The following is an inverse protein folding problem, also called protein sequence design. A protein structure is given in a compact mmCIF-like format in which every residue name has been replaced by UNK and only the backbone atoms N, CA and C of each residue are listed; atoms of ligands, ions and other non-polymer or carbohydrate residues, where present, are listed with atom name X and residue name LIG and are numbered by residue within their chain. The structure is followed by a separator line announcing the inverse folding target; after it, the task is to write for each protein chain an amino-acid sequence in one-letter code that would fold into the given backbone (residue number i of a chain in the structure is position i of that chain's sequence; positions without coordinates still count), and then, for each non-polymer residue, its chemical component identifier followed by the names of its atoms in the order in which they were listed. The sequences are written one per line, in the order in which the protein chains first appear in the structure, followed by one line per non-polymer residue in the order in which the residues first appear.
data_IF_970013049952
#
_entry.id   IF_970013049952
#
_cell.length_a   1.000
_cell.length_b   1.000
_cell.length_c   1.000
_cell.angle_alpha   90.00
_cell.angle_beta   90.00
_cell.angle_gamma   90.00
#
_symmetry.space_group_name_H-M   'P 1'
#
loop_
_entity.id
_entity.type
_entity.pdbx_description
1 polymer ?
#
# COMPACT_ATOMS: atom_id res chain seq x y z
N UNK A 1 -9.77 10.67 -18.01
CA UNK A 1 -10.87 10.79 -16.55
C UNK A 1 -10.16 9.04 -16.09
N UNK A 2 -8.77 8.85 -15.67
CA UNK A 2 -8.41 7.65 -15.52
C UNK A 2 -9.09 7.31 -13.55
N UNK A 3 -10.02 7.17 -13.65
CA UNK A 3 -10.44 6.65 -11.78
C UNK A 3 -10.08 5.68 -11.56
N UNK A 4 -8.99 5.71 -10.23
CA UNK A 4 -8.42 4.75 -9.64
C UNK A 4 -9.63 3.72 -9.90
N UNK A 5 -9.35 2.54 -9.71
CA UNK A 5 -9.75 1.52 -9.52
C UNK A 5 -10.61 1.16 -8.24
N UNK A 6 -11.55 1.00 -8.76
CA UNK A 6 -12.56 1.17 -6.88
C UNK A 6 -12.01 -0.04 -6.15
N UNK A 7 -11.39 -1.06 -6.45
CA UNK A 7 -10.74 -1.75 -5.38
C UNK A 7 -9.13 -1.64 -5.20
N UNK A 8 -8.56 -0.48 -5.26
CA UNK A 8 -7.17 -0.12 -5.09
C UNK A 8 -7.41 0.67 -3.73
N UNK A 9 -7.75 1.27 -3.28
CA UNK A 9 -8.58 2.04 -1.96
C UNK A 9 -8.38 0.82 -1.15
N UNK A 10 -9.40 0.05 -1.26
CA UNK A 10 -9.78 -0.99 -0.74
C UNK A 10 -8.65 -2.22 -0.35
N UNK A 11 -7.94 -2.40 -1.09
CA UNK A 11 -6.62 -3.55 -1.17
C UNK A 11 -5.69 -2.42 -0.09
N UNK A 12 -5.37 -1.28 -0.61
CA UNK A 12 -4.15 -0.82 0.22
C UNK A 12 -4.84 -0.81 1.74
N UNK A 13 -6.11 -0.31 2.00
CA UNK A 13 -6.88 -0.82 3.76
C UNK A 13 -6.76 -2.25 3.97
N UNK A 14 -6.79 -2.94 3.29
CA UNK A 14 -6.95 -4.62 3.63
C UNK A 14 -5.38 -4.82 3.78
N UNK A 15 -4.33 -4.49 3.45
CA UNK A 15 -3.07 -4.62 3.17
C UNK A 15 -1.97 -4.02 4.75
N UNK A 16 -2.99 -2.61 4.82
CA UNK A 16 -1.93 -1.30 5.80
C UNK A 16 -3.01 -2.68 7.48
N UNK A 17 -4.33 -3.05 7.11
CA UNK A 17 -4.80 -3.40 8.72
C UNK A 17 -3.89 -5.18 9.06
N UNK A 18 -3.49 -5.65 7.81
CA UNK A 18 -2.68 -6.82 8.06
C UNK A 18 -1.71 -6.61 8.64
N UNK A 19 -0.20 -5.36 8.17
CA UNK A 19 1.10 -5.06 8.87
C UNK A 19 0.55 -4.17 9.94
N UNK A 20 -0.60 -3.40 10.46
CA UNK A 20 -0.66 -2.72 11.01
C UNK A 20 -0.95 -4.16 12.64
N UNK A 21 -1.32 -5.56 11.81
CA UNK A 21 -1.41 -6.28 13.27
C UNK A 21 0.12 -6.63 13.83
N UNK A 22 1.50 -6.45 12.77
CA UNK A 22 2.55 -7.10 13.24
C UNK A 22 3.67 -5.44 13.66
N UNK A 23 3.21 -4.66 13.16
CA UNK A 23 3.97 -2.97 13.27
C UNK A 23 2.99 -2.52 13.37
N UNK A 24 3.22 -0.94 14.48
CA UNK A 24 2.33 -0.25 14.48
C UNK A 24 2.81 0.89 13.32
N UNK A 25 2.18 0.70 12.17
CA UNK A 25 2.07 1.76 10.98
C UNK A 25 1.24 2.91 10.54
N UNK A 26 2.24 3.79 10.35
CA UNK A 26 0.59 4.87 9.86
C UNK A 26 0.18 4.45 8.18
N UNK A 27 -0.95 5.57 7.95
CA UNK A 27 -1.53 4.88 6.63
C UNK A 27 -0.55 5.76 5.33
N UNK A 28 -0.25 6.91 6.45
CA UNK A 28 0.73 7.57 4.90
C UNK A 28 2.22 7.10 5.04
N UNK A 29 2.44 5.69 5.69
CA UNK A 29 3.80 5.30 5.67
C UNK A 29 3.69 4.67 4.76
N UNK A 30 2.54 3.99 3.84
CA UNK A 30 1.72 3.32 2.78
C UNK A 30 2.02 4.26 1.13
N UNK A 31 2.81 4.54 0.42
CA UNK A 31 2.72 5.11 -0.79
C UNK A 31 2.05 4.24 -2.02
N UNK A 32 1.18 3.92 -2.70
CA UNK A 32 0.68 2.75 -3.40
C UNK A 32 0.99 4.05 -5.10
N UNK A 33 1.38 3.74 -6.62
CA UNK A 33 1.39 3.90 -7.33
C UNK A 33 0.75 2.99 -8.23
N UNK A 34 0.30 3.37 -9.34
CA UNK A 34 -0.48 2.53 -10.43
C UNK A 34 0.36 3.37 -11.68
N UNK A 35 1.15 1.92 -12.19
CA UNK A 35 1.84 2.46 -13.51
C UNK A 35 0.84 1.74 -14.59
N UNK A 36 0.48 2.43 -15.23
CA UNK A 36 0.02 2.34 -17.12
C UNK A 36 1.32 1.64 -17.66
N UNK A 37 1.60 0.49 -18.20
CA UNK A 37 2.36 0.33 -19.25
C UNK A 37 1.75 -0.62 -20.29
N UNK A 38 2.23 -0.36 -22.00
CA UNK A 38 1.65 -0.56 -23.17
C UNK A 38 0.63 -1.15 -22.93
N UNK A 39 -0.72 -0.14 -22.95
CA UNK A 39 -2.08 -0.27 -23.21
C UNK A 39 -2.69 -1.32 -22.37
N UNK A 40 -2.18 -2.29 -22.09
CA UNK A 40 -3.28 -3.46 -21.39
C UNK A 40 -2.66 -3.65 -19.75
N UNK A 41 -1.46 -3.43 -19.52
CA UNK A 41 -0.31 -3.98 -17.94
C UNK A 41 -0.47 -2.61 -17.61
N UNK A 42 -1.39 -3.04 -16.68
CA UNK A 42 -1.52 -2.10 -14.91
C UNK A 42 -0.40 -2.71 -13.75
N UNK A 43 0.54 -1.67 -13.39
CA UNK A 43 1.18 -1.88 -12.51
C UNK A 43 1.05 -1.66 -11.38
N UNK A 44 1.02 -2.25 -10.18
CA UNK A 44 0.68 -1.51 -8.96
C UNK A 44 1.94 -1.51 -8.06
N UNK A 45 2.77 -0.93 -7.61
CA UNK A 45 3.95 -0.70 -6.70
C UNK A 45 3.22 -0.24 -5.27
N UNK A 46 3.56 -1.10 -4.44
CA UNK A 46 3.28 -0.81 -2.94
C UNK A 46 4.45 -0.78 -1.93
N UNK A 47 4.95 0.87 -2.03
CA UNK A 47 5.86 0.86 -0.76
C UNK A 47 5.07 0.96 0.10
N UNK A 48 5.96 -0.14 1.07
CA UNK A 48 5.63 0.51 2.59
C UNK A 48 7.13 0.57 3.85
N UNK A 49 6.77 2.03 4.03
CA UNK A 49 7.93 2.33 5.03
C UNK A 49 7.73 1.70 6.47
N UNK A 50 8.54 1.23 6.85
CA UNK A 50 8.41 0.05 8.32
C UNK A 50 8.98 1.39 9.18
N UNK A 51 8.41 1.16 10.33
CA UNK A 51 8.72 2.67 11.36
C UNK A 51 10.42 1.26 11.81
N UNK A 52 10.89 1.90 12.38
CA UNK A 52 11.93 1.01 13.41
C UNK A 52 11.44 0.80 13.98
N UNK A 53 11.63 -0.48 14.09
CA UNK A 53 10.33 -1.55 15.12
C UNK A 53 11.07 -1.34 16.66
N UNK A 54 10.68 -0.65 17.53
CA UNK A 54 11.48 -0.59 18.52
C UNK A 54 11.13 -2.54 19.12
N UNK A 55 12.82 -2.74 19.07
CA UNK A 55 12.80 -4.19 19.63
C UNK A 55 11.85 -4.29 20.46
N UNK A 56 11.31 -5.45 20.50
CA UNK A 56 9.84 -5.71 21.11
C UNK A 56 10.68 -6.98 22.45
N UNK A 57 11.03 -5.91 23.65
CA UNK A 57 11.74 -6.25 24.65
C UNK A 57 10.84 -7.29 25.35
#
# INVERSE_FOLDING_TARGET
SDAEPHYLPQLRKDILEVICKYVQIDPEMVTVQLEQKDGDISILELNVTLPEAEELK
#
